data_IF_957513542538
#
_entry.id   IF_957513542538
#
_cell.length_a   1.000
_cell.length_b   1.000
_cell.length_c   1.000
_cell.angle_alpha   90.00
_cell.angle_beta   90.00
_cell.angle_gamma   90.00
#
_symmetry.space_group_name_H-M   'P 1'
#
loop_
_entity.id
_entity.type
_entity.pdbx_description
1 polymer ?
#
# COMPACT_ATOMS: atom_id res chain seq x y z
N UNK A 1 12.68 -19.76 7.16
CA UNK A 1 12.27 -18.81 8.13
C UNK A 1 11.92 -17.23 7.53
N UNK A 2 11.81 -16.50 8.32
CA UNK A 2 11.23 -15.44 7.81
C UNK A 2 11.70 -14.11 6.68
N UNK A 3 10.89 -13.42 6.09
CA UNK A 3 11.36 -13.10 4.87
C UNK A 3 10.94 -12.23 4.29
N UNK A 4 10.59 -11.87 2.92
CA UNK A 4 9.50 -10.58 1.94
C UNK A 4 8.99 -11.31 1.27
N UNK A 5 8.12 -11.09 0.87
CA UNK A 5 7.46 -11.65 -0.34
C UNK A 5 6.87 -9.98 -1.18
N UNK A 6 7.65 -10.58 -2.67
CA UNK A 6 7.78 -9.43 -3.51
C UNK A 6 6.62 -10.07 -4.74
N UNK A 7 5.46 -9.52 -5.25
CA UNK A 7 4.90 -9.98 -6.17
C UNK A 7 5.03 -9.98 -7.59
N UNK A 8 4.87 -10.93 -8.32
CA UNK A 8 5.37 -11.12 -9.67
C UNK A 8 5.53 -10.00 -10.52
N UNK A 9 4.61 -8.81 -10.60
CA UNK A 9 4.82 -7.78 -11.32
C UNK A 9 5.81 -6.73 -10.92
N UNK A 10 6.31 -7.16 -9.99
CA UNK A 10 7.55 -6.06 -9.44
C UNK A 10 8.53 -6.91 -9.36
N UNK A 11 8.64 -8.36 -9.02
CA UNK A 11 10.10 -9.23 -9.17
C UNK A 11 10.81 -8.80 -10.08
N UNK A 12 10.75 -8.87 -11.42
CA UNK A 12 11.73 -8.33 -12.39
C UNK A 12 12.68 -6.83 -11.43
N UNK A 13 12.32 -5.69 -11.79
CA UNK A 13 13.04 -5.07 -10.90
C UNK A 13 13.98 -5.24 -9.88
N UNK A 14 12.69 -5.79 -8.76
CA UNK A 14 13.15 -5.59 -7.68
C UNK A 14 14.72 -6.63 -7.42
N UNK A 15 14.25 -7.96 -8.21
CA UNK A 15 15.30 -9.29 -8.43
C UNK A 15 16.47 -8.61 -9.11
N UNK A 16 16.58 -7.30 -10.01
CA UNK A 16 17.34 -6.45 -10.92
C UNK A 16 18.40 -5.93 -9.16
N UNK A 17 17.71 -5.23 -8.47
CA UNK A 17 18.09 -4.60 -7.54
C UNK A 17 18.76 -5.21 -6.52
N UNK A 18 18.22 -6.48 -5.97
CA UNK A 18 18.81 -7.79 -5.34
C UNK A 18 19.85 -8.07 -6.09
N UNK A 19 20.16 -8.77 -7.11
CA UNK A 19 21.31 -8.75 -7.65
C UNK A 19 22.83 -7.98 -7.30
N UNK A 20 22.29 -6.61 -7.70
CA UNK A 20 23.57 -5.49 -7.80
C UNK A 20 24.00 -5.68 -6.15
N UNK A 21 23.68 -6.06 -5.31
CA UNK A 21 24.27 -6.39 -3.67
C UNK A 21 24.10 -7.51 -3.39
N UNK A 22 24.42 -8.51 -4.11
CA UNK A 22 24.15 -10.29 -4.36
C UNK A 22 23.14 -10.72 -3.03
N UNK A 23 22.00 -10.39 -2.74
CA UNK A 23 21.34 -10.85 -2.08
C UNK A 23 20.85 -11.93 -2.63
N UNK A 24 20.37 -12.85 -1.73
CA UNK A 24 19.61 -14.15 -2.12
C UNK A 24 18.52 -14.15 -2.12
N UNK A 25 17.48 -14.29 -3.01
CA UNK A 25 16.20 -14.52 -3.29
C UNK A 25 16.08 -15.98 -4.01
N UNK A 26 14.35 -16.32 -3.89
CA UNK A 26 14.21 -17.52 -4.70
C UNK A 26 13.13 -16.72 -5.63
N UNK A 27 12.61 -17.32 -6.87
CA UNK A 27 11.54 -17.32 -7.25
C UNK A 27 11.01 -18.49 -6.66
N UNK A 28 8.92 -17.95 -6.74
CA UNK A 28 8.31 -18.78 -5.97
C UNK A 28 7.46 -19.43 -7.42
N UNK A 29 6.72 -20.48 -7.69
CA UNK A 29 5.79 -20.97 -8.53
C UNK A 29 4.30 -20.53 -8.32
N UNK A 30 3.84 -20.58 -7.12
CA UNK A 30 2.55 -20.13 -6.91
C UNK A 30 2.16 -20.31 -5.52
N UNK A 31 1.76 -19.15 -4.35
CA UNK A 31 1.95 -19.23 -3.33
C UNK A 31 0.02 -18.71 -3.30
N UNK A 32 -0.87 -20.05 -2.74
CA UNK A 32 -1.88 -19.97 -2.26
C UNK A 32 -2.40 -19.27 -0.74
N UNK A 33 -2.83 -18.45 -0.32
CA UNK A 33 -3.46 -17.71 0.72
C UNK A 33 -2.74 -18.04 1.59
N UNK A 34 -1.68 -17.30 1.85
CA UNK A 34 -0.66 -17.27 3.07
C UNK A 34 -0.40 -16.10 3.70
N UNK A 35 -0.57 -16.82 4.90
CA UNK A 35 -0.63 -15.16 5.86
C UNK A 35 0.45 -14.38 5.89
N UNK A 36 0.15 -13.73 5.85
CA UNK A 36 1.29 -12.61 5.49
C UNK A 36 1.63 -11.23 6.71
N UNK A 37 2.23 -9.97 7.08
CA UNK A 37 1.55 -8.53 7.26
C UNK A 37 1.77 -7.84 6.17
N UNK A 38 0.86 -7.58 5.26
CA UNK A 38 0.88 -6.11 5.01
C UNK A 38 1.27 -4.40 5.21
N UNK A 39 1.82 -3.91 4.66
CA UNK A 39 2.06 -2.25 5.40
C UNK A 39 0.86 -1.83 4.54
N UNK A 40 0.50 -0.75 5.55
CA UNK A 40 -0.59 0.32 5.07
C UNK A 40 -0.34 1.59 5.58
N UNK A 41 -0.08 2.62 4.57
CA UNK A 41 0.51 3.82 4.88
C UNK A 41 -0.83 4.69 5.89
N UNK A 42 -0.28 5.66 6.44
CA UNK A 42 -1.52 6.69 7.40
C UNK A 42 -1.18 7.75 6.76
N UNK A 43 -0.18 8.06 6.30
CA UNK A 43 0.35 9.39 5.67
C UNK A 43 1.37 9.08 4.85
N UNK A 44 1.31 9.81 3.65
CA UNK A 44 2.41 9.93 2.90
C UNK A 44 2.64 11.63 2.19
N UNK A 45 3.83 11.83 2.09
CA UNK A 45 4.33 13.23 1.27
C UNK A 45 5.27 12.80 0.19
N UNK A 46 5.03 13.09 -1.15
CA UNK A 46 5.89 13.40 -1.71
C UNK A 46 6.97 14.55 -1.90
N UNK A 47 8.12 13.77 -2.40
CA UNK A 47 9.18 15.38 -2.61
C UNK A 47 8.54 16.27 -4.03
N UNK A 48 8.28 17.62 -3.67
CA UNK A 48 8.46 18.44 -4.71
C UNK A 48 9.02 18.52 -5.76
N UNK A 49 10.57 18.52 -6.17
CA UNK A 49 11.20 18.56 -6.76
C UNK A 49 11.96 16.68 -7.28
N UNK A 50 11.82 16.39 -8.18
CA UNK A 50 12.74 15.29 -8.35
C UNK A 50 14.08 15.14 -7.97
N UNK A 51 14.61 14.29 -7.47
CA UNK A 51 16.47 13.85 -7.09
C UNK A 51 16.68 12.80 -7.93
N UNK A 52 17.42 12.87 -9.13
CA UNK A 52 18.31 11.81 -9.75
C UNK A 52 17.29 11.48 -10.93
N UNK A 53 16.32 12.08 -10.92
CA UNK A 53 14.69 11.67 -12.29
C UNK A 53 13.89 10.67 -10.96
N UNK A 54 13.66 10.66 -9.78
CA UNK A 54 12.59 10.14 -8.74
C UNK A 54 12.31 10.91 -8.00
N UNK A 55 10.71 10.81 -8.08
CA UNK A 55 10.28 11.21 -7.23
C UNK A 55 10.06 10.44 -5.92
N UNK A 56 10.36 11.28 -5.20
CA UNK A 56 10.56 10.28 -3.48
C UNK A 56 9.24 10.24 -2.58
N UNK A 57 9.37 9.84 -1.74
CA UNK A 57 8.27 8.99 -0.82
C UNK A 57 8.54 9.38 0.49
N UNK A 58 7.79 10.10 1.34
CA UNK A 58 7.74 9.73 2.66
C UNK A 58 6.82 9.29 3.28
N UNK A 59 6.54 8.30 3.65
CA UNK A 59 5.24 7.67 4.68
C UNK A 59 5.52 7.31 5.87
N UNK A 60 3.95 7.20 6.88
CA UNK A 60 3.92 6.64 8.15
C UNK A 60 2.81 5.82 8.17
N UNK A 61 2.41 4.35 8.94
CA UNK A 61 2.02 3.32 8.49
C UNK A 61 2.39 2.87 9.59
N UNK A 62 1.64 1.35 9.47
CA UNK A 62 1.86 0.20 10.09
C UNK A 62 1.74 -1.32 9.72
N UNK A 63 2.35 -2.30 9.98
CA UNK A 63 2.19 -3.74 9.47
C UNK A 63 0.88 -4.10 10.45
N UNK A 64 -0.03 -4.75 9.77
CA UNK A 64 -1.06 -5.24 10.04
C UNK A 64 -0.81 -7.38 9.34
N UNK A 65 -1.59 -8.09 10.18
CA UNK A 65 -1.65 -9.51 9.73
C UNK A 65 -2.66 -9.35 8.44
N UNK A 66 -2.36 -9.92 7.57
CA UNK A 66 -3.12 -9.89 6.50
C UNK A 66 -3.18 -11.59 5.75
N UNK A 67 -3.99 -11.79 4.58
CA UNK A 67 -3.59 -12.95 3.66
C UNK A 67 -3.62 -12.46 2.35
N UNK A 68 -2.70 -13.19 1.36
CA UNK A 68 -2.39 -12.97 0.02
C UNK A 68 -2.35 -14.30 -0.61
N UNK A 69 -2.74 -13.92 -2.01
CA UNK A 69 -2.41 -15.58 -2.86
C UNK A 69 -1.73 -14.69 -4.09
N UNK A 70 -0.45 -15.44 -4.48
CA UNK A 70 0.81 -14.51 -5.29
C UNK A 70 0.86 -15.41 -6.20
N UNK A 71 1.27 -15.31 -7.54
CA UNK A 71 1.11 -15.84 -8.88
C UNK A 71 2.64 -16.13 -9.14
N UNK A 72 2.55 -17.08 -10.00
CA UNK A 72 4.24 -17.40 -10.37
C UNK A 72 5.29 -16.42 -11.14
N UNK A 73 6.28 -16.42 -10.55
CA UNK A 73 7.25 -14.89 -10.79
C UNK A 73 7.48 -14.54 -9.54
N UNK A 74 6.57 -14.67 -8.77
CA UNK A 74 7.05 -13.81 -7.07
C UNK A 74 8.15 -14.36 -6.19
N UNK A 75 8.52 -13.34 -5.63
CA UNK A 75 9.88 -13.59 -4.82
C UNK A 75 9.56 -13.57 -3.32
N UNK A 76 10.35 -14.86 -2.89
CA UNK A 76 10.86 -14.79 -1.75
C UNK A 76 12.55 -14.35 -1.44
N UNK A 77 12.62 -13.66 -0.63
CA UNK A 77 13.63 -12.89 -0.02
C UNK A 77 14.08 -13.10 1.80
N UNK A 78 14.69 -14.56 1.74
CA UNK A 78 14.78 -14.73 3.18
C UNK A 78 15.79 -13.58 3.96
N UNK A 79 15.81 -13.50 5.21
CA UNK A 79 15.94 -12.40 5.81
C UNK A 79 17.49 -12.60 6.42
N UNK A 80 17.20 -14.45 6.80
CA UNK A 80 18.75 -15.00 7.35
C UNK A 80 19.54 -15.22 6.29
N UNK A 81 20.60 -14.26 6.10
CA UNK A 81 21.12 -13.98 4.87
C UNK A 81 22.83 -12.77 5.92
N UNK A 82 23.34 -13.02 5.36
CA UNK A 82 24.41 -11.84 5.66
C UNK A 82 24.52 -10.54 5.65
N UNK A 83 23.84 -10.19 4.64
CA UNK A 83 23.65 -8.99 4.55
C UNK A 83 21.96 -8.29 5.04
N UNK A 84 21.70 -9.15 6.10
CA UNK A 84 20.18 -9.01 6.45
C UNK A 84 19.73 -7.35 6.20
N UNK A 85 20.40 -6.88 6.80
CA UNK A 85 20.49 -5.41 7.00
C UNK A 85 19.87 -4.48 6.01
N UNK A 86 20.54 -4.82 4.79
CA UNK A 86 20.59 -4.20 3.05
C UNK A 86 19.21 -4.30 2.91
N UNK A 87 18.94 -5.81 3.40
CA UNK A 87 17.68 -6.53 2.89
C UNK A 87 16.48 -5.68 3.62
N UNK A 88 16.58 -5.04 5.25
CA UNK A 88 15.68 -4.29 5.54
C UNK A 88 15.71 -3.01 5.14
N UNK A 89 17.10 -2.30 4.72
CA UNK A 89 17.00 -0.77 4.09
C UNK A 89 16.39 -0.62 2.98
N UNK A 90 16.15 -2.22 1.88
CA UNK A 90 15.59 -2.12 0.76
C UNK A 90 14.20 -2.07 0.52
N UNK A 91 14.07 -3.24 1.70
CA UNK A 91 12.37 -3.44 1.36
C UNK A 91 11.23 -3.03 2.40
N UNK A 92 12.31 -2.66 3.41
CA UNK A 92 11.36 -1.97 4.95
C UNK A 92 10.72 -0.33 3.79
N UNK A 93 9.27 -0.32 4.17
CA UNK A 93 8.72 0.68 3.63
C UNK A 93 8.97 2.42 4.25
N UNK A 94 9.68 2.09 5.59
CA UNK A 94 9.63 3.18 6.03
C UNK A 94 11.12 3.77 6.26
N UNK A 95 12.06 2.58 5.70
CA UNK A 95 13.61 3.03 5.83
C UNK A 95 14.05 4.29 4.63
N UNK A 96 15.05 5.02 5.00
CA UNK A 96 15.11 5.76 4.09
C UNK A 96 15.45 5.88 2.85
N UNK A 97 16.48 4.71 2.74
CA UNK A 97 16.99 4.31 1.36
C UNK A 97 16.17 3.23 0.74
N UNK A 98 14.70 2.85 0.98
CA UNK A 98 14.56 1.39 0.66
C UNK A 98 13.83 2.29 -1.05
N UNK A 99 13.21 1.21 -2.02
CA UNK A 99 12.55 1.18 -2.80
C UNK A 99 11.58 2.27 -2.66
N UNK A 100 11.07 2.29 -1.68
CA UNK A 100 9.72 2.85 -1.40
C UNK A 100 10.20 4.51 -1.92
N UNK A 101 11.12 5.01 -0.29
CA UNK A 101 11.61 5.95 -0.37
C UNK A 101 12.09 6.63 -1.74
N UNK A 102 12.68 6.11 -2.32
CA UNK A 102 13.11 6.17 -3.95
C UNK A 102 11.83 6.16 -5.04
N UNK A 103 10.74 6.20 -4.50
CA UNK A 103 9.35 6.24 -5.51
C UNK A 103 9.36 5.13 -6.56
N UNK A 104 10.23 4.01 -6.30
CA UNK A 104 9.75 2.65 -7.36
C UNK A 104 8.47 2.02 -6.91
N UNK A 105 7.42 2.72 -6.07
CA UNK A 105 6.42 2.04 -5.93
C UNK A 105 4.74 3.11 -5.55
N UNK A 106 5.83 4.55 -6.42
CA UNK A 106 4.73 5.62 -5.84
C UNK A 106 3.19 5.25 -6.61
N UNK A 107 3.68 4.51 -7.73
CA UNK A 107 2.14 4.14 -8.27
C UNK A 107 0.70 3.69 -7.41
N UNK A 108 1.44 2.76 -6.24
CA UNK A 108 0.22 2.04 -4.73
C UNK A 108 0.31 3.34 -3.89
N UNK A 109 0.71 4.69 -4.10
CA UNK A 109 0.73 5.67 -3.10
C UNK A 109 -0.06 6.94 -4.36
N UNK A 110 -0.33 6.70 -5.22
CA UNK A 110 -1.19 7.83 -6.29
C UNK A 110 -2.42 7.25 -6.74
N UNK A 111 -2.68 8.21 -5.91
CA UNK A 111 -4.70 8.53 -6.28
C UNK A 111 -4.66 8.51 -8.15
N UNK A 112 -5.52 7.71 -8.40
CA UNK A 112 -5.10 7.30 -9.99
C UNK A 112 -6.58 8.11 -10.57
N UNK A 113 -7.33 8.35 -10.03
CA UNK A 113 -8.44 9.06 -10.54
C UNK A 113 -9.24 9.97 -9.21
N UNK A 114 -8.79 11.64 -9.35
CA UNK A 114 -10.15 12.13 -8.95
C UNK A 114 -11.09 11.90 -9.36
N UNK A 115 -12.48 11.30 -9.17
CA UNK A 115 -13.59 11.50 -8.87
C UNK A 115 -13.95 13.18 -9.10
N UNK A 116 -13.93 13.82 -10.12
CA UNK A 116 -14.07 15.13 -9.81
C UNK A 116 -15.11 15.83 -8.58
N UNK A 117 -15.11 16.90 -7.80
CA UNK A 117 -15.70 16.78 -6.67
C UNK A 117 -16.98 16.56 -6.79
N UNK A 118 -17.45 16.87 -8.16
CA UNK A 118 -18.94 17.50 -8.62
C UNK A 118 -19.82 15.66 -8.81
N UNK A 119 -19.00 14.99 -9.43
CA UNK A 119 -19.20 13.27 -9.79
C UNK A 119 -19.47 12.36 -7.69
N UNK A 120 -18.68 13.07 -7.56
CA UNK A 120 -18.65 12.55 -5.87
C UNK A 120 -19.72 12.82 -5.25
N UNK A 121 -20.15 13.85 -5.16
CA UNK A 121 -21.38 14.55 -4.49
C UNK A 121 -22.62 14.10 -5.17
N UNK A 122 -22.50 13.91 -6.67
CA UNK A 122 -23.75 13.06 -6.83
C UNK A 122 -23.82 11.65 -6.93
N UNK A 123 -22.68 10.73 -6.45
CA UNK A 123 -22.62 9.70 -6.11
C UNK A 123 -23.26 9.67 -4.90
N UNK A 124 -22.43 10.37 -3.64
CA UNK A 124 -22.62 10.83 -2.44
C UNK A 124 -23.98 10.50 -2.22
N UNK A 125 -24.73 11.33 -2.82
CA UNK A 125 -26.26 11.64 -2.72
C UNK A 125 -26.72 9.92 -3.28
N UNK A 126 -26.83 9.72 -4.03
CA UNK A 126 -27.42 7.84 -4.29
C UNK A 126 -26.86 7.20 -3.47
N UNK A 127 -25.67 7.21 -3.31
CA UNK A 127 -25.66 5.87 -2.02
C UNK A 127 -26.07 6.38 -0.83
N UNK A 128 -25.86 7.12 -0.36
CA UNK A 128 -27.05 8.09 0.91
C UNK A 128 -28.61 7.77 0.98
N UNK A 129 -28.65 7.35 -0.48
CA UNK A 129 -30.48 7.20 -0.77
C UNK A 129 -30.39 5.88 -0.84
N UNK A 130 -29.62 4.96 -1.11
CA UNK A 130 -29.48 3.50 -1.39
C UNK A 130 -29.12 2.73 -0.28
N UNK A 131 -28.67 3.20 0.80
CA UNK A 131 -28.12 2.89 1.60
C UNK A 131 -28.21 3.70 3.24
N UNK A 132 -29.61 3.19 3.57
CA UNK A 132 -29.94 4.29 5.16
C UNK A 132 -29.47 3.63 6.38
N UNK A 133 -28.33 2.68 6.44
CA UNK A 133 -27.31 2.32 7.23
C UNK A 133 -25.93 3.36 6.98
N UNK A 134 -26.04 3.26 5.82
CA UNK A 134 -24.68 4.21 5.68
C UNK A 134 -25.32 6.15 5.90
N UNK A 135 -26.33 6.24 5.75
CA UNK A 135 -26.71 7.51 5.79
C UNK A 135 -26.83 7.91 7.38
N UNK A 136 -27.36 6.55 8.46
CA UNK A 136 -27.23 6.86 9.47
C UNK A 136 -25.83 7.12 10.12
N UNK A 137 -24.30 6.06 9.66
CA UNK A 137 -23.20 6.23 10.21
C UNK A 137 -22.55 7.70 9.62
N UNK A 138 -23.00 8.12 8.35
CA UNK A 138 -22.36 9.72 8.16
C UNK A 138 -23.38 10.51 8.82
N UNK A 139 -24.48 10.84 9.49
CA UNK A 139 -24.90 11.77 10.38
C UNK A 139 -24.46 11.66 11.93
N UNK A 140 -24.38 9.96 12.48
CA UNK A 140 -23.76 10.23 13.68
C UNK A 140 -22.48 10.33 13.38
N UNK A 141 -21.70 10.46 12.51
CA UNK A 141 -19.77 10.96 12.22
C UNK A 141 -20.38 12.59 12.43
N UNK A 142 -21.10 12.80 11.75
CA UNK A 142 -21.52 14.68 11.61
C UNK A 142 -21.48 15.04 12.83
N UNK A 143 -21.98 14.68 14.09
CA UNK A 143 -22.61 15.42 14.84
C UNK A 143 -21.91 15.14 16.24
N UNK A 144 -20.94 13.68 15.80
CA UNK A 144 -19.66 14.05 16.67
C UNK A 144 -18.96 14.04 16.61
N UNK A 145 -18.39 14.25 15.40
CA UNK A 145 -16.59 14.70 15.03
C UNK A 145 -16.89 16.01 14.16
N UNK A 146 -16.68 17.07 15.06
CA UNK A 146 -16.42 18.80 14.46
C UNK A 146 -15.50 18.83 13.33
N UNK A 147 -14.34 18.29 13.51
CA UNK A 147 -13.43 18.46 12.28
C UNK A 147 -13.93 18.01 10.76
N UNK A 148 -14.58 16.45 11.25
CA UNK A 148 -15.11 16.10 10.05
C UNK A 148 -16.10 16.47 9.48
N UNK A 149 -16.92 17.73 10.19
CA UNK A 149 -18.48 18.16 9.68
C UNK A 149 -17.69 19.56 8.93
N UNK A 150 -16.55 20.24 9.51
CA UNK A 150 -16.12 21.34 9.08
C UNK A 150 -15.56 20.99 7.60
N UNK A 151 -14.96 19.72 7.26
CA UNK A 151 -14.06 19.81 5.84
C UNK A 151 -14.71 19.05 5.41
N UNK A 152 -15.22 19.92 3.76
CA UNK A 152 -16.25 18.93 2.58
C UNK A 152 -14.91 18.08 2.62
N UNK A 153 -13.57 17.96 2.38
CA UNK A 153 -13.35 16.73 1.75
C UNK A 153 -12.86 15.85 2.45
N UNK A 154 -12.87 15.53 4.34
CA UNK A 154 -13.30 14.37 4.87
C UNK A 154 -14.63 13.69 4.44
N UNK A 155 -15.63 14.48 4.57
CA UNK A 155 -16.89 14.05 4.06
C UNK A 155 -17.29 13.39 2.68
N UNK A 156 -16.13 14.25 1.45
CA UNK A 156 -15.92 13.40 0.62
C UNK A 156 -15.44 11.77 0.41
N UNK A 157 -14.55 12.09 1.34
CA UNK A 157 -13.02 10.82 1.52
C UNK A 157 -14.37 9.86 2.35
N UNK A 158 -15.30 10.02 3.13
CA UNK A 158 -16.05 8.80 3.85
C UNK A 158 -16.63 8.45 2.47
N UNK A 159 -17.47 8.83 1.45
CA UNK A 159 -18.21 8.12 0.30
C UNK A 159 -17.42 7.17 -0.35
N UNK A 160 -16.38 8.17 -0.89
CA UNK A 160 -15.36 7.92 -1.87
C UNK A 160 -14.72 6.39 -1.12
N UNK A 161 -14.35 6.17 -0.01
CA UNK A 161 -13.64 4.75 0.46
C UNK A 161 -14.84 3.85 0.46
N UNK A 162 -15.98 3.85 0.61
CA UNK A 162 -17.27 3.24 0.49
C UNK A 162 -17.43 2.87 -0.91
N UNK A 163 -17.24 3.44 -2.04
CA UNK A 163 -17.56 3.23 -3.00
C UNK A 163 -17.36 2.16 -3.78
N UNK A 164 -17.97 1.24 -4.08
CA UNK A 164 -17.14 -0.10 -5.54
C UNK A 164 -16.25 -0.11 -5.81
N UNK A 165 -16.20 1.22 -6.20
CA UNK A 165 -14.63 1.58 -7.40
C UNK A 165 -13.58 1.75 -6.38
N UNK A 166 -14.17 1.84 -4.91
CA UNK A 166 -12.38 2.52 -4.51
C UNK A 166 -11.74 1.19 -4.32
N UNK A 167 -10.29 1.93 -4.98
CA UNK A 167 -8.88 1.02 -4.83
C UNK A 167 -8.61 0.49 -3.64
N UNK A 168 -8.63 -0.68 -3.11
CA UNK A 168 -8.70 -1.26 -1.53
C UNK A 168 -6.81 -1.01 -1.72
N UNK A 169 -6.54 -1.33 -2.72
CA UNK A 169 -4.46 -1.45 -2.97
C UNK A 169 -4.36 -0.13 -2.68
N UNK A 170 -4.87 0.75 -2.85
CA UNK A 170 -4.52 2.81 -2.15
C UNK A 170 -3.76 2.71 -1.44
N UNK A 171 -2.71 2.98 -1.46
CA UNK A 171 -2.17 3.31 0.05
C UNK A 171 -1.62 2.29 0.68
N UNK A 172 -1.37 1.07 -0.03
CA UNK A 172 -1.05 -0.53 0.37
C UNK A 172 0.62 -0.90 -0.06
N UNK A 173 1.50 -0.93 0.89
CA UNK A 173 2.80 -1.36 -0.02
C UNK A 173 2.46 -2.72 -0.23
N UNK A 174 3.35 -3.33 -1.71
CA UNK A 174 3.35 -4.34 -2.13
C UNK A 174 3.90 -5.06 -1.65
N UNK A 175 5.34 -5.09 -1.16
CA UNK A 175 5.98 -5.72 -0.68
C UNK A 175 5.59 -6.23 0.96
N UNK A 176 5.08 -7.67 0.95
CA UNK A 176 4.84 -8.45 2.69
C UNK A 176 6.03 -8.99 3.43
N UNK A 177 6.00 -8.88 4.23
CA UNK A 177 6.23 -9.78 5.32
C UNK A 177 5.92 -11.32 5.84
N UNK A 178 6.50 -11.89 5.97
CA UNK A 178 6.17 -13.50 6.33
C UNK A 178 7.72 -13.89 7.10
N UNK A 179 6.22 -14.92 7.74
CA UNK A 179 7.66 -15.72 8.95
C UNK A 179 7.72 -16.81 9.35
N UNK A 180 7.48 -17.53 8.05
CA UNK A 180 8.03 -18.60 7.52
C UNK A 180 8.48 -18.50 6.26
N UNK A 181 9.42 -19.69 5.44
CA UNK A 181 9.84 -19.80 4.54
C UNK A 181 8.69 -20.50 3.55
N UNK A 182 7.95 -19.85 2.81
CA UNK A 182 6.97 -19.99 2.04
C UNK A 182 7.13 -21.11 0.72
N UNK A 183 8.33 -21.42 0.73
CA UNK A 183 8.71 -22.54 -0.24
C UNK A 183 8.56 -23.88 0.08
#
# INVERSE_FOLDING_TARGET
GAGYLVPAEHAAFVAGKLRLHDLVFHELDALGDTGVQSFRAASKTFSAAPVEGHQTLVITGEWAADRTTLGKGALFVPIRQPRSRLVMALLEPQAPDSLLAWGWFNNHFESKEYMEAYVAEAVAREMLAADPALREAFNKRLAEDPDFAASPSARLGFFYRRHPSYDQALDRYPVMRVDTDPR
#
